data_IF_974140017831
#
_entry.id   IF_974140017831
#
_cell.length_a   1.000
_cell.length_b   1.000
_cell.length_c   1.000
_cell.angle_alpha   90.00
_cell.angle_beta   90.00
_cell.angle_gamma   90.00
#
_symmetry.space_group_name_H-M   'P 1'
#
loop_
_entity.id
_entity.type
_entity.pdbx_description
1 polymer ?
#
# COMPACT_ATOMS: atom_id res chain seq x y z
N UNK A 1 -94.49 51.37 4.10
CA UNK A 1 -93.49 51.72 5.74
C UNK A 1 -93.43 50.55 6.06
N UNK A 2 -92.58 49.78 5.87
CA UNK A 2 -91.09 49.58 6.91
C UNK A 2 -91.65 49.03 8.23
N UNK A 3 -91.24 47.98 8.58
CA UNK A 3 -89.80 47.06 8.40
C UNK A 3 -89.73 45.71 9.16
N UNK A 4 -88.15 45.38 8.41
CA UNK A 4 -87.61 44.45 8.51
C UNK A 4 -87.77 43.83 9.71
N UNK A 5 -87.95 42.72 10.28
CA UNK A 5 -87.15 42.06 11.80
C UNK A 5 -87.12 40.55 11.55
N UNK A 6 -85.82 39.96 11.13
CA UNK A 6 -85.15 39.03 11.33
C UNK A 6 -84.86 38.35 12.42
N UNK A 7 -86.15 37.54 13.75
CA UNK A 7 -84.88 36.88 14.50
C UNK A 7 -83.85 35.86 14.13
N UNK A 8 -82.44 36.81 14.86
CA UNK A 8 -81.43 35.47 14.80
C UNK A 8 -81.09 35.08 16.51
N UNK A 9 -81.13 33.60 16.57
CA UNK A 9 -80.64 32.91 17.90
C UNK A 9 -79.37 33.77 18.43
N UNK A 10 -79.32 33.71 19.29
CA UNK A 10 -77.83 34.08 20.02
C UNK A 10 -76.38 33.29 19.82
N UNK A 11 -75.61 34.49 19.62
CA UNK A 11 -74.18 34.49 19.29
C UNK A 11 -73.14 33.53 20.86
N UNK A 12 -73.01 32.20 20.37
CA UNK A 12 -72.14 31.39 21.45
C UNK A 12 -70.73 32.35 21.63
N UNK A 13 -70.66 32.73 22.85
CA UNK A 13 -69.25 33.11 23.24
C UNK A 13 -68.07 32.17 22.63
N UNK A 14 -67.44 32.50 21.51
CA UNK A 14 -66.47 31.37 21.50
C UNK A 14 -64.90 32.20 22.20
N UNK A 15 -64.57 31.04 23.50
CA UNK A 15 -63.92 30.61 24.30
C UNK A 15 -61.93 30.64 23.15
N UNK A 16 -61.35 31.90 23.30
CA UNK A 16 -59.99 31.59 22.90
C UNK A 16 -58.77 30.62 22.60
N UNK A 17 -59.30 29.54 21.72
CA UNK A 17 -58.03 28.31 21.61
C UNK A 17 -56.62 28.85 21.47
N UNK A 18 -55.78 28.89 22.07
CA UNK A 18 -54.58 29.04 22.30
C UNK A 18 -53.75 28.11 21.24
N UNK A 19 -53.28 28.78 20.56
CA UNK A 19 -52.73 28.10 18.97
C UNK A 19 -51.40 27.20 20.02
N UNK A 20 -51.54 25.63 19.31
CA UNK A 20 -50.31 25.18 20.06
C UNK A 20 -49.24 25.38 19.08
N UNK A 21 -48.18 25.71 20.24
CA UNK A 21 -47.01 26.52 19.83
C UNK A 21 -45.60 24.97 18.92
N UNK A 22 -45.71 25.87 17.66
CA UNK A 22 -44.84 25.29 16.81
C UNK A 22 -43.92 24.20 17.07
N UNK A 23 -43.59 23.96 18.44
CA UNK A 23 -42.40 22.88 18.87
C UNK A 23 -43.36 21.66 18.95
N UNK A 24 -44.48 21.72 19.94
CA UNK A 24 -45.45 20.94 19.62
C UNK A 24 -45.58 19.58 18.03
N UNK A 25 -46.00 20.61 17.02
CA UNK A 25 -46.31 20.31 15.70
C UNK A 25 -45.09 19.73 14.89
N UNK A 26 -43.66 20.06 15.33
CA UNK A 26 -42.64 18.97 14.77
C UNK A 26 -42.04 17.91 15.55
N UNK A 27 -42.91 17.35 16.08
CA UNK A 27 -42.60 16.13 16.99
C UNK A 27 -41.55 16.32 18.38
N UNK A 28 -40.84 17.55 18.74
CA UNK A 28 -39.77 18.16 19.85
C UNK A 28 -39.71 17.19 20.95
N UNK A 29 -41.07 17.17 21.11
CA UNK A 29 -40.94 15.83 22.88
C UNK A 29 -40.39 14.57 22.42
N UNK A 30 -40.38 14.05 21.48
CA UNK A 30 -39.46 12.73 21.14
C UNK A 30 -38.15 13.13 20.84
N UNK A 31 -37.69 13.98 20.07
CA UNK A 31 -36.29 14.46 20.08
C UNK A 31 -35.76 14.88 21.86
N UNK A 32 -36.70 15.62 22.56
CA UNK A 32 -35.96 16.31 23.63
C UNK A 32 -35.82 14.43 24.51
N UNK A 33 -36.62 13.50 24.62
CA UNK A 33 -36.52 12.10 25.23
C UNK A 33 -35.60 11.33 24.59
N UNK A 34 -35.01 11.56 23.77
CA UNK A 34 -34.31 10.77 23.23
C UNK A 34 -32.81 11.43 23.46
N UNK A 35 -32.43 12.87 23.25
CA UNK A 35 -31.17 13.46 24.06
C UNK A 35 -31.06 13.10 25.31
N UNK A 36 -32.40 13.38 26.04
CA UNK A 36 -31.91 12.40 27.60
C UNK A 36 -31.62 11.25 28.12
N UNK A 37 -32.14 10.39 27.14
CA UNK A 37 -31.98 9.00 27.37
C UNK A 37 -29.95 8.62 26.66
N UNK A 38 -30.06 9.38 25.76
CA UNK A 38 -28.73 9.48 25.43
C UNK A 38 -27.34 10.19 26.33
N UNK A 39 -28.10 10.86 27.10
CA UNK A 39 -27.08 11.57 27.95
C UNK A 39 -27.06 11.17 29.20
N UNK A 40 -28.13 9.97 29.85
CA UNK A 40 -28.05 9.01 30.42
C UNK A 40 -27.14 8.07 29.92
N UNK A 41 -27.42 7.21 29.13
CA UNK A 41 -26.51 6.22 28.85
C UNK A 41 -24.64 6.41 28.73
N UNK A 42 -24.32 7.75 27.70
CA UNK A 42 -22.95 8.60 28.34
C UNK A 42 -22.76 8.35 29.83
N UNK A 43 -23.57 8.86 30.47
CA UNK A 43 -22.91 9.21 31.88
C UNK A 43 -22.81 7.44 32.34
N UNK A 44 -23.75 6.55 32.31
CA UNK A 44 -23.42 5.39 32.67
C UNK A 44 -22.48 5.06 32.26
N UNK A 45 -22.12 5.04 31.12
CA UNK A 45 -20.70 4.52 30.54
C UNK A 45 -19.12 5.39 31.00
N UNK A 46 -19.33 6.39 31.51
CA UNK A 46 -18.62 6.93 31.86
C UNK A 46 -18.38 6.76 33.25
N UNK A 47 -19.44 6.21 34.30
CA UNK A 47 -19.05 5.84 35.69
C UNK A 47 -18.50 4.05 35.89
N UNK A 48 -18.85 3.87 34.31
CA UNK A 48 -18.49 2.08 34.72
C UNK A 48 -16.98 1.99 34.12
N UNK A 49 -16.31 2.95 33.17
CA UNK A 49 -14.97 3.14 32.75
C UNK A 49 -14.14 3.70 33.89
N UNK A 50 -14.54 4.26 34.93
CA UNK A 50 -13.82 4.41 36.08
C UNK A 50 -14.03 3.51 36.91
N UNK A 51 -14.66 2.44 36.88
CA UNK A 51 -14.45 1.76 37.34
C UNK A 51 -14.00 -0.14 37.26
N UNK A 52 -13.44 0.21 35.87
CA UNK A 52 -13.36 -0.77 35.38
C UNK A 52 -11.49 -0.92 35.42
N UNK A 53 -11.25 0.30 35.46
CA UNK A 53 -9.87 0.33 35.69
C UNK A 53 -9.26 0.07 36.83
N UNK A 54 -8.31 -0.92 36.86
CA UNK A 54 -7.27 -1.28 38.10
C UNK A 54 -6.74 -0.26 38.23
N UNK A 55 -6.25 0.16 39.81
CA UNK A 55 -4.73 1.01 39.79
C UNK A 55 -3.75 0.28 39.79
N UNK A 56 -3.02 1.01 38.87
CA UNK A 56 -1.65 0.78 38.36
C UNK A 56 -0.64 0.46 39.38
N UNK A 57 -0.23 -0.61 39.34
CA UNK A 57 0.50 -1.30 40.61
C UNK A 57 1.93 -0.14 40.27
N UNK A 58 2.53 0.35 41.38
CA UNK A 58 3.43 1.04 40.50
C UNK A 58 4.57 -0.34 40.67
N UNK A 59 5.63 0.48 39.26
CA UNK A 59 6.96 -0.51 38.82
C UNK A 59 7.84 -0.67 40.02
N UNK A 60 8.34 -1.39 40.60
CA UNK A 60 9.41 -1.74 41.51
C UNK A 60 10.85 -0.88 41.09
N UNK A 61 10.76 0.82 41.38
CA UNK A 61 12.07 1.49 41.30
C UNK A 61 13.47 1.23 41.56
N UNK A 62 14.15 0.36 40.86
CA UNK A 62 15.73 -0.25 41.17
C UNK A 62 16.82 0.72 40.43
N UNK A 63 16.89 2.09 40.54
CA UNK A 63 17.67 2.81 40.68
C UNK A 63 18.23 3.48 41.52
N UNK A 64 19.69 3.83 42.06
CA UNK A 64 19.63 4.79 43.32
C UNK A 64 19.67 6.31 42.65
N UNK A 65 19.26 7.41 43.87
CA UNK A 65 18.95 8.62 43.98
C UNK A 65 20.34 9.19 43.65
N UNK A 66 20.42 9.87 42.01
CA UNK A 66 21.06 11.19 41.92
C UNK A 66 20.54 12.32 41.63
N UNK A 67 20.23 13.35 42.48
CA UNK A 67 19.25 14.70 42.07
C UNK A 67 19.81 15.28 41.40
N UNK A 68 18.77 16.52 40.97
CA UNK A 68 19.23 17.91 40.51
C UNK A 68 18.67 18.62 39.33
N UNK A 69 17.49 19.56 40.22
CA UNK A 69 16.54 19.97 39.15
C UNK A 69 16.70 20.88 38.57
N UNK A 70 15.45 21.72 37.91
CA UNK A 70 15.69 23.16 37.84
C UNK A 70 15.98 23.85 36.12
N UNK A 71 14.74 23.89 35.62
CA UNK A 71 14.65 24.51 34.36
C UNK A 71 14.52 26.12 34.76
N UNK A 72 14.84 27.11 34.33
CA UNK A 72 14.21 27.70 33.06
C UNK A 72 15.28 28.35 32.06
N UNK A 73 14.48 28.85 31.31
CA UNK A 73 14.93 29.60 30.04
C UNK A 73 15.51 29.17 28.45
N UNK A 74 14.64 29.29 27.92
CA UNK A 74 14.77 29.43 26.23
C UNK A 74 16.08 30.15 25.78
N UNK A 75 16.97 29.37 25.29
CA UNK A 75 18.02 29.90 24.26
C UNK A 75 19.64 29.33 24.86
N UNK A 76 19.93 28.19 23.79
CA UNK A 76 21.00 27.73 23.14
C UNK A 76 20.88 26.15 23.04
N UNK A 77 20.16 26.14 22.26
CA UNK A 77 20.42 24.37 21.23
C UNK A 77 20.41 24.97 19.48
N UNK A 78 21.84 25.80 19.28
CA UNK A 78 22.55 26.12 17.99
C UNK A 78 23.70 25.74 18.23
N UNK A 79 24.55 24.67 18.75
CA UNK A 79 25.79 24.47 18.78
C UNK A 79 26.07 23.23 19.74
N UNK A 80 25.64 22.33 19.41
CA UNK A 80 25.55 20.88 19.90
C UNK A 80 25.92 19.68 18.66
N UNK A 81 25.93 20.16 16.95
CA UNK A 81 25.97 19.33 16.23
C UNK A 81 27.17 19.50 15.39
N UNK A 82 28.36 19.85 15.58
CA UNK A 82 29.56 19.68 15.24
C UNK A 82 30.50 18.82 15.70
N UNK A 83 30.36 17.72 16.75
CA UNK A 83 31.64 17.35 17.40
C UNK A 83 30.65 15.53 17.66
N UNK A 84 30.15 14.67 16.48
CA UNK A 84 30.26 13.72 16.67
C UNK A 84 30.34 13.13 14.84
N UNK A 85 31.19 13.33 14.32
CA UNK A 85 31.77 12.99 12.67
C UNK A 85 33.52 12.19 13.12
N UNK A 86 33.42 11.64 14.33
CA UNK A 86 34.46 10.54 14.34
C UNK A 86 34.58 9.75 12.65
N UNK A 87 35.44 10.39 11.87
CA UNK A 87 35.99 9.06 10.87
C UNK A 87 36.06 7.77 11.35
N UNK A 88 35.99 7.50 11.31
CA UNK A 88 36.52 5.79 11.01
C UNK A 88 38.01 5.54 10.44
N UNK A 89 38.74 5.57 11.09
CA UNK A 89 40.46 5.21 10.15
C UNK A 89 40.15 3.84 9.50
N UNK A 90 40.37 3.99 8.17
CA UNK A 90 40.61 3.01 7.14
C UNK A 90 42.24 2.25 8.43
N UNK A 91 41.53 0.50 8.94
CA UNK A 91 42.80 0.06 8.87
C UNK A 91 43.25 -0.53 7.50
N UNK A 92 44.93 -0.11 7.12
CA UNK A 92 45.38 -0.89 6.27
C UNK A 92 45.66 -2.42 6.56
N UNK A 93 45.39 -3.36 5.91
CA UNK A 93 46.20 -4.89 5.81
C UNK A 93 47.35 -5.07 5.84
N UNK A 94 48.07 -5.11 7.50
CA UNK A 94 48.95 -5.81 7.81
C UNK A 94 49.09 -7.02 6.72
N UNK A 95 50.15 -6.67 6.02
CA UNK A 95 50.69 -8.25 5.48
C UNK A 95 52.14 -8.04 6.39
N UNK A 96 52.03 -9.94 6.69
CA UNK A 96 53.09 -10.90 7.48
C UNK A 96 54.05 -10.39 6.13
N UNK A 97 55.67 -10.03 6.44
CA UNK A 97 56.70 -9.87 6.30
C UNK A 97 57.44 -11.46 6.55
N UNK A 98 57.52 -12.00 5.38
CA UNK A 98 58.07 -13.14 4.96
C UNK A 98 57.15 -14.19 4.83
N UNK A 99 55.98 -14.08 3.53
CA UNK A 99 55.74 -15.25 2.85
C UNK A 99 55.70 -14.98 1.23
N UNK A 100 56.30 -15.54 0.82
CA UNK A 100 56.24 -15.67 -0.78
C UNK A 100 55.11 -16.91 -1.29
N UNK A 101 53.93 -15.70 -1.91
CA UNK A 101 53.13 -16.39 -2.75
C UNK A 101 52.94 -15.53 -4.29
N UNK A 102 52.31 -15.91 -4.98
CA UNK A 102 52.26 -15.26 -6.13
C UNK A 102 51.09 -15.04 -6.79
N UNK A 103 50.15 -13.96 -5.76
CA UNK A 103 49.11 -14.16 -6.84
C UNK A 103 48.45 -12.72 -6.61
N UNK A 104 48.81 -12.13 -7.68
CA UNK A 104 47.72 -10.74 -8.21
C UNK A 104 46.96 -10.36 -8.14
N UNK A 105 45.92 -9.73 -7.32
CA UNK A 105 44.73 -9.20 -7.35
C UNK A 105 44.64 -8.01 -8.44
N UNK A 106 44.10 -7.88 -9.12
CA UNK A 106 43.36 -6.79 -9.67
C UNK A 106 43.20 -5.41 -9.38
N UNK A 107 43.74 -4.27 -9.63
CA UNK A 107 43.21 -3.03 -9.45
C UNK A 107 42.18 -2.45 -9.29
N UNK A 108 41.45 -1.56 -8.43
CA UNK A 108 40.12 -1.31 -8.81
C UNK A 108 40.35 0.06 -9.59
N UNK A 109 39.43 -0.25 -10.97
CA UNK A 109 39.59 1.17 -11.82
C UNK A 109 39.34 2.36 -11.16
N UNK A 110 39.58 3.58 -11.68
CA UNK A 110 39.82 5.27 -11.15
C UNK A 110 38.41 5.90 -11.49
N UNK A 111 36.73 4.68 -11.74
CA UNK A 111 36.25 5.40 -11.69
C UNK A 111 35.19 5.76 -10.66
N UNK A 112 35.50 4.77 -9.39
CA UNK A 112 34.76 4.50 -8.53
C UNK A 112 34.96 6.04 -7.67
N UNK A 113 35.92 6.98 -7.53
CA UNK A 113 36.71 7.83 -7.04
C UNK A 113 35.55 9.31 -7.43
N UNK A 114 34.81 9.54 -8.36
CA UNK A 114 34.16 10.40 -9.00
C UNK A 114 33.02 10.90 -8.44
N UNK A 115 32.20 9.65 -7.70
CA UNK A 115 30.38 10.06 -6.98
C UNK A 115 30.70 10.67 -5.54
N UNK A 116 32.18 11.20 -5.40
CA UNK A 116 31.85 11.75 -3.90
C UNK A 116 31.99 13.18 -3.79
N UNK A 117 32.74 14.04 -5.21
CA UNK A 117 32.82 15.27 -5.45
C UNK A 117 31.72 16.05 -5.97
N UNK A 118 30.88 15.27 -6.62
CA UNK A 118 29.94 16.09 -7.04
C UNK A 118 28.20 16.35 -5.66
N UNK A 119 28.86 16.30 -4.80
CA UNK A 119 27.53 16.97 -3.87
C UNK A 119 28.50 17.78 -2.78
N UNK A 120 28.93 18.80 -3.72
CA UNK A 120 29.45 20.10 -2.71
C UNK A 120 29.07 21.24 -3.67
N UNK A 121 28.32 21.35 -5.01
CA UNK A 121 28.79 22.52 -5.83
C UNK A 121 26.91 23.32 -6.16
N UNK A 122 26.48 22.53 -5.36
CA UNK A 122 24.65 23.59 -5.39
C UNK A 122 23.93 23.80 -4.47
N UNK A 123 24.80 24.56 -3.52
CA UNK A 123 24.20 25.07 -2.37
C UNK A 123 23.95 26.59 -2.89
N UNK A 124 23.48 27.24 -3.66
CA UNK A 124 22.58 29.06 -3.73
C UNK A 124 21.49 29.00 -4.23
N UNK A 125 20.36 29.55 -3.27
CA UNK A 125 19.78 30.53 -3.40
C UNK A 125 18.25 29.75 -4.00
N UNK A 126 17.51 30.93 -3.18
CA UNK A 126 15.66 30.96 -2.54
C UNK A 126 15.29 30.15 -1.98
N UNK A 127 14.80 30.11 -0.80
CA UNK A 127 14.07 30.97 -0.36
C UNK A 127 12.37 31.01 -0.71
N UNK A 128 11.93 30.55 0.28
CA UNK A 128 10.37 30.10 -0.29
C UNK A 128 9.50 29.20 0.96
N UNK A 129 9.21 30.10 2.11
CA UNK A 129 7.84 29.49 2.40
C UNK A 129 7.78 28.22 3.42
N UNK A 130 7.65 28.28 4.73
CA UNK A 130 6.68 26.78 5.42
C UNK A 130 5.82 26.78 4.94
N UNK A 131 5.62 25.19 4.96
CA UNK A 131 4.12 24.91 4.76
C UNK A 131 4.13 24.22 6.42
N UNK A 132 2.80 24.83 7.30
CA UNK A 132 2.68 23.89 8.11
C UNK A 132 2.03 22.30 8.27
N UNK A 133 2.70 21.56 9.16
CA UNK A 133 2.35 20.16 8.83
C UNK A 133 1.66 19.99 10.76
N UNK A 134 0.73 19.98 10.21
CA UNK A 134 -0.24 19.84 11.56
C UNK A 134 0.24 17.97 11.79
N UNK A 135 1.01 17.83 12.77
CA UNK A 135 1.21 16.34 13.46
C UNK A 135 0.88 16.33 14.51
N UNK A 136 -1.03 16.51 14.46
CA UNK A 136 -1.48 16.12 16.08
C UNK A 136 -2.05 14.56 16.04
N UNK A 137 -0.77 14.02 16.94
CA UNK A 137 -1.26 12.15 17.33
C UNK A 137 -0.44 11.81 18.65
N UNK A 138 -1.16 12.41 19.72
CA UNK A 138 -0.38 12.05 21.22
C UNK A 138 -1.63 10.82 21.60
N UNK A 139 -1.58 9.61 21.32
CA UNK A 139 -2.09 8.73 21.98
C UNK A 139 -1.24 7.32 22.83
N UNK A 140 -1.24 7.36 23.95
CA UNK A 140 -0.77 6.34 24.62
C UNK A 140 -2.29 5.08 24.78
N UNK A 141 -2.25 5.00 23.74
CA UNK A 141 -3.48 3.24 23.49
C UNK A 141 -2.09 2.43 23.16
N UNK A 142 -2.55 0.95 23.57
CA UNK A 142 -2.03 -0.29 22.92
C UNK A 142 -3.07 -0.29 21.35
N UNK A 143 -2.91 0.27 20.34
CA UNK A 143 -3.42 0.30 19.36
C UNK A 143 -2.06 -0.18 18.61
N UNK A 144 -2.56 -1.31 17.67
CA UNK A 144 -1.42 -2.01 16.32
C UNK A 144 -1.16 -0.68 16.07
N UNK A 145 -0.47 0.22 15.63
CA UNK A 145 0.01 1.43 15.25
C UNK A 145 0.78 0.93 13.90
N UNK A 146 0.01 1.25 12.72
CA UNK A 146 0.86 1.17 10.97
C UNK A 146 1.75 1.93 10.88
N UNK A 147 3.13 1.34 11.11
CA UNK A 147 3.72 2.32 10.23
C UNK A 147 5.21 2.27 11.37
N UNK A 148 5.67 1.96 11.03
CA UNK A 148 7.68 2.14 10.87
C UNK A 148 7.97 3.21 9.70
N UNK A 149 7.73 4.53 10.14
CA UNK A 149 7.91 5.91 8.67
C UNK A 149 8.32 5.44 7.70
N UNK A 150 7.94 5.15 6.71
CA UNK A 150 8.72 5.68 5.47
C UNK A 150 7.99 7.39 4.92
N UNK A 151 8.05 8.13 5.41
CA UNK A 151 7.21 9.63 5.28
C UNK A 151 7.96 9.83 3.73
N UNK A 152 7.61 10.76 3.14
CA UNK A 152 8.12 11.73 1.99
C UNK A 152 9.01 12.30 2.41
N UNK A 153 10.32 12.27 1.85
CA UNK A 153 11.31 13.42 1.87
C UNK A 153 11.98 12.62 1.08
N UNK A 154 12.83 13.77 0.13
CA UNK A 154 14.03 13.09 -0.44
C UNK A 154 15.62 13.31 0.65
N UNK A 155 15.33 12.72 1.17
CA UNK A 155 15.86 12.96 3.15
C UNK A 155 15.64 11.45 4.16
N UNK A 156 15.90 10.57 4.19
CA UNK A 156 16.31 9.63 5.25
C UNK A 156 16.00 7.86 4.92
N UNK A 157 16.44 7.14 4.02
CA UNK A 157 16.10 5.58 4.73
C UNK A 157 16.49 5.04 3.23
N UNK A 158 17.01 5.38 2.01
CA UNK A 158 17.68 4.40 1.21
C UNK A 158 18.64 5.51 0.31
N UNK A 159 20.23 4.67 0.65
CA UNK A 159 20.85 5.46 -0.20
C UNK A 159 20.48 5.06 -1.49
N UNK A 160 19.77 4.74 -2.13
CA UNK A 160 19.78 4.24 -3.31
C UNK A 160 18.32 4.36 -4.28
N UNK A 161 17.69 5.31 -4.06
CA UNK A 161 16.30 6.26 -5.08
C UNK A 161 15.45 5.25 -5.09
N UNK A 162 15.18 4.03 -4.13
CA UNK A 162 14.24 2.96 -4.60
C UNK A 162 12.88 3.39 -3.33
N UNK A 163 11.83 3.70 -4.33
CA UNK A 163 10.43 3.28 -3.81
C UNK A 163 9.81 2.23 -3.80
N UNK A 164 8.87 1.46 -2.91
CA UNK A 164 8.26 0.55 -3.01
C UNK A 164 7.64 0.14 -4.53
N UNK A 165 7.80 0.85 -5.25
CA UNK A 165 6.92 0.86 -6.14
C UNK A 165 8.04 0.98 -7.55
N UNK A 166 9.28 1.46 -7.26
CA UNK A 166 10.30 1.06 -7.72
C UNK A 166 11.60 1.95 -7.56
N UNK A 167 12.40 2.23 -8.76
CA UNK A 167 13.54 3.23 -9.21
C UNK A 167 13.00 4.22 -9.94
N UNK A 168 13.65 5.37 -9.45
CA UNK A 168 13.40 6.60 -10.83
C UNK A 168 14.26 6.35 -12.06
N UNK A 169 15.51 5.70 -11.61
CA UNK A 169 16.36 5.38 -12.95
C UNK A 169 15.97 3.66 -13.73
N UNK A 170 16.22 4.37 -15.12
CA UNK A 170 16.31 3.08 -15.67
C UNK A 170 16.92 1.52 -15.69
N UNK A 171 16.38 0.73 -15.15
CA UNK A 171 17.81 -0.27 -14.98
C UNK A 171 17.07 -1.71 -15.98
N UNK A 172 18.10 -2.07 -16.57
CA UNK A 172 17.83 -3.39 -17.99
C UNK A 172 17.28 -4.34 -17.54
N UNK A 173 17.26 -4.79 -16.14
CA UNK A 173 16.42 -5.57 -15.29
C UNK A 173 15.14 -5.49 -14.85
N UNK A 174 14.55 -4.10 -15.31
CA UNK A 174 13.84 -3.85 -14.49
C UNK A 174 12.27 -3.86 -15.74
N UNK A 175 11.21 -4.36 -15.00
CA UNK A 175 9.67 -3.74 -15.68
C UNK A 175 9.77 -2.44 -15.68
N UNK A 176 8.97 -1.69 -16.50
CA UNK A 176 8.67 -0.56 -16.70
C UNK A 176 7.13 -0.43 -16.31
N UNK A 177 7.36 0.79 -14.80
CA UNK A 177 5.53 0.55 -14.34
C UNK A 177 5.48 2.46 -15.17
N UNK A 178 3.69 2.05 -15.24
CA UNK A 178 3.33 3.40 -15.37
C UNK A 178 1.72 3.31 -14.86
N UNK A 179 1.75 4.30 -14.08
CA UNK A 179 0.86 5.13 -12.34
C UNK A 179 -0.47 5.80 -13.92
N UNK A 180 -1.44 4.98 -13.09
CA UNK A 180 -2.92 6.03 -13.84
C UNK A 180 -3.56 6.16 -12.41
N UNK A 181 -4.10 7.47 -12.34
CA UNK A 181 -5.09 8.04 -11.51
C UNK A 181 -6.25 7.98 -12.04
N UNK A 182 -7.52 6.77 -11.94
CA UNK A 182 -8.76 6.26 -12.65
C UNK A 182 -9.52 7.36 -11.68
N UNK A 183 -9.46 8.32 -10.51
CA UNK A 183 -10.14 9.52 -10.49
C UNK A 183 -10.33 10.91 -11.61
N UNK A 184 -9.22 10.77 -12.33
CA UNK A 184 -9.20 12.39 -13.19
C UNK A 184 -8.69 12.04 -14.47
N UNK A 185 -9.32 12.78 -15.24
CA UNK A 185 -9.22 12.47 -16.65
C UNK A 185 -7.98 13.30 -17.18
N UNK A 186 -6.91 12.94 -18.44
CA UNK A 186 -6.00 13.25 -19.01
C UNK A 186 -5.65 14.28 -19.34
N UNK A 187 -7.37 15.45 -19.25
CA UNK A 187 -6.53 16.83 -18.39
C UNK A 187 -6.40 17.48 -17.62
N UNK A 188 -6.61 16.36 -16.51
CA UNK A 188 -6.65 16.61 -15.26
C UNK A 188 -7.99 16.86 -14.42
N UNK A 189 -9.47 16.89 -15.09
CA UNK A 189 -10.73 17.36 -14.48
C UNK A 189 -10.75 15.93 -13.84
N UNK A 190 -11.60 15.82 -12.90
CA UNK A 190 -11.92 15.11 -11.62
C UNK A 190 -12.79 13.88 -12.59
N UNK A 191 -12.92 12.90 -12.37
CA UNK A 191 -14.13 11.96 -12.71
C UNK A 191 -14.18 11.56 -11.25
N UNK A 192 -15.74 11.19 -11.26
CA UNK A 192 -16.66 11.03 -10.20
C UNK A 192 -16.40 9.32 -10.19
N UNK A 193 -15.61 8.48 -10.19
CA UNK A 193 -15.02 7.17 -10.10
C UNK A 193 -15.93 6.52 -8.66
N UNK A 194 -16.35 5.64 -8.63
CA UNK A 194 -17.06 4.83 -7.69
C UNK A 194 -16.12 3.19 -7.84
N UNK A 195 -16.54 2.51 -6.86
CA UNK A 195 -16.30 1.14 -6.58
C UNK A 195 -16.84 0.41 -7.88
N UNK A 196 -18.00 0.22 -7.95
CA UNK A 196 -18.34 -0.37 -9.21
C UNK A 196 -17.70 0.03 -10.65
N UNK A 197 -17.62 1.53 -10.54
CA UNK A 197 -16.74 2.14 -11.96
C UNK A 197 -14.91 1.43 -11.89
N UNK A 198 -14.58 1.98 -10.93
CA UNK A 198 -12.88 1.13 -11.04
C UNK A 198 -13.35 0.03 -11.21
N UNK A 199 -14.04 -0.75 -10.78
CA UNK A 199 -14.00 -2.56 -11.02
C UNK A 199 -14.28 -2.85 -12.40
N UNK A 200 -15.33 -1.91 -13.25
CA UNK A 200 -15.19 -1.85 -14.63
C UNK A 200 -14.24 -1.50 -15.58
N UNK A 201 -13.58 -0.09 -15.09
CA UNK A 201 -12.41 -0.15 -15.34
C UNK A 201 -11.23 -1.41 -15.61
N UNK A 202 -10.55 -1.76 -14.49
CA UNK A 202 -10.03 -2.76 -14.46
C UNK A 202 -10.49 -4.01 -15.25
N UNK A 203 -11.88 -4.34 -15.16
CA UNK A 203 -12.14 -5.17 -16.05
C UNK A 203 -12.11 -5.01 -17.27
N UNK A 204 -12.73 -3.89 -17.66
CA UNK A 204 -12.11 -3.74 -19.38
C UNK A 204 -11.07 -3.86 -19.91
N UNK A 205 -10.08 -3.03 -19.22
CA UNK A 205 -8.94 -3.17 -19.26
C UNK A 205 -8.41 -4.40 -19.45
N UNK A 206 -8.02 -5.47 -18.50
CA UNK A 206 -7.34 -6.80 -18.33
C UNK A 206 -8.35 -7.52 -19.09
N UNK A 207 -9.47 -7.60 -19.70
CA UNK A 207 -10.07 -8.34 -20.72
C UNK A 207 -10.56 -8.21 -21.93
N UNK A 208 -10.03 -6.91 -22.53
CA UNK A 208 -9.88 -6.13 -23.97
C UNK A 208 -8.32 -6.50 -24.51
N UNK A 209 -7.29 -6.89 -23.51
CA UNK A 209 -6.15 -7.54 -24.30
C UNK A 209 -5.02 -5.74 -23.84
N UNK A 210 -5.53 -5.35 -23.07
CA UNK A 210 -4.63 -4.77 -21.83
C UNK A 210 -3.76 -3.84 -23.16
N UNK A 211 -4.63 -2.89 -23.72
CA UNK A 211 -4.44 -2.31 -24.59
C UNK A 211 -4.21 -0.72 -24.10
N UNK A 212 -2.85 0.15 -23.91
CA UNK A 212 -2.49 1.17 -23.65
C UNK A 212 -4.05 2.06 -23.82
N UNK A 213 -4.29 2.84 -25.21
CA UNK A 213 -5.36 3.02 -25.53
C UNK A 213 -6.55 3.15 -24.91
N UNK A 214 -6.90 2.10 -23.60
CA UNK A 214 -8.39 2.11 -23.15
C UNK A 214 -8.31 3.14 -21.56
N UNK A 215 -6.63 3.00 -21.53
CA UNK A 215 -6.45 3.84 -20.40
C UNK A 215 -5.91 5.69 -20.89
N UNK A 216 -5.99 6.07 -21.92
CA UNK A 216 -5.55 7.07 -22.72
C UNK A 216 -6.84 8.18 -22.03
N UNK A 217 -7.43 8.28 -21.87
CA UNK A 217 -8.77 8.78 -21.12
C UNK A 217 -8.43 9.06 -19.77
N UNK A 218 -7.24 8.44 -18.60
CA UNK A 218 -6.90 8.78 -17.46
C UNK A 218 -5.86 9.34 -17.45
N UNK A 219 -5.62 10.04 -15.88
CA UNK A 219 -4.63 10.90 -15.74
C UNK A 219 -3.13 10.16 -15.74
N UNK A 220 -2.41 9.53 -16.92
CA UNK A 220 -1.01 8.89 -16.11
C UNK A 220 0.09 9.52 -15.72
N UNK A 221 0.86 9.09 -15.02
CA UNK A 221 1.64 10.02 -14.53
C UNK A 221 2.66 10.42 -15.47
N UNK A 222 3.61 11.12 -15.95
CA UNK A 222 4.59 11.31 -16.75
C UNK A 222 5.88 10.29 -16.59
N UNK A 223 6.17 10.04 -15.11
CA UNK A 223 7.13 10.04 -14.21
C UNK A 223 6.85 8.05 -14.36
N UNK A 224 7.88 7.45 -14.88
CA UNK A 224 8.11 6.19 -14.88
C UNK A 224 8.58 5.52 -13.58
N UNK A 225 8.27 4.42 -13.24
CA UNK A 225 9.44 3.94 -12.56
C UNK A 225 9.44 2.59 -12.89
N UNK A 226 10.67 2.19 -11.94
CA UNK A 226 11.38 0.88 -12.91
C UNK A 226 11.47 -0.55 -11.96
N UNK A 227 10.68 -1.25 -11.51
CA UNK A 227 10.45 -2.35 -10.95
C UNK A 227 11.31 -3.51 -11.19
N UNK A 228 12.00 -4.55 -10.03
CA UNK A 228 12.25 -5.74 -10.11
C UNK A 228 11.67 -7.17 -9.26
N UNK A 229 10.82 -6.53 -8.77
CA UNK A 229 9.75 -7.38 -7.75
C UNK A 229 8.92 -6.94 -7.63
N UNK A 230 7.73 -7.73 -7.53
CA UNK A 230 6.24 -7.09 -6.24
C UNK A 230 6.42 -7.25 -5.35
N UNK A 231 6.59 -6.41 -4.06
CA UNK A 231 7.35 -7.27 -2.82
C UNK A 231 6.74 -5.79 -1.38
N UNK A 232 5.76 -5.38 -1.55
CA UNK A 232 5.57 -4.09 -0.95
C UNK A 232 4.65 -4.35 0.49
N UNK A 233 5.18 -3.93 1.28
CA UNK A 233 4.48 -3.67 2.53
C UNK A 233 3.16 -3.09 2.61
N UNK A 234 2.61 -3.17 3.81
CA UNK A 234 1.79 -2.48 4.00
C UNK A 234 2.19 -1.36 4.17
N UNK A 235 1.49 -0.56 3.59
CA UNK A 235 1.66 0.85 3.46
C UNK A 235 0.65 1.57 3.61
N UNK A 236 0.43 3.13 3.53
CA UNK A 236 -0.73 4.12 2.70
C UNK A 236 -0.91 4.42 1.35
N UNK A 237 -2.19 3.99 0.87
CA UNK A 237 -2.63 4.17 -0.62
C UNK A 237 -2.06 5.35 -1.07
N UNK A 238 -1.75 6.59 -0.54
CA UNK A 238 -1.29 7.32 -0.73
C UNK A 238 0.25 7.49 -1.31
N UNK A 239 1.09 6.67 -1.16
CA UNK A 239 2.37 6.63 -1.26
C UNK A 239 2.49 6.27 -2.64
N UNK A 240 1.38 5.51 -3.61
CA UNK A 240 1.93 5.36 -4.86
C UNK A 240 1.59 6.78 -5.79
N UNK A 241 0.77 7.54 -5.72
CA UNK A 241 0.75 8.56 -6.11
C UNK A 241 1.92 9.50 -6.22
N UNK A 242 2.39 9.81 -4.84
CA UNK A 242 3.44 10.17 -4.38
C UNK A 242 4.59 10.12 -5.15
N UNK A 243 4.91 8.26 -4.84
CA UNK A 243 5.97 7.87 -5.61
C UNK A 243 6.27 7.89 -7.25
N UNK A 244 5.08 8.21 -7.61
CA UNK A 244 4.84 8.39 -9.10
C UNK A 244 4.65 10.33 -9.53
N UNK A 245 5.15 10.78 -8.36
CA UNK A 245 5.44 12.39 -8.70
C UNK A 245 3.86 13.53 -9.06
N UNK A 246 2.46 12.08 -8.51
CA UNK A 246 1.49 13.05 -8.61
C UNK A 246 0.94 13.32 -7.42
N UNK A 247 0.21 14.06 -7.01
CA UNK A 247 -0.18 14.56 -5.77
C UNK A 247 -1.64 13.71 -5.42
N UNK A 248 -1.46 12.72 -3.87
CA UNK A 248 -2.77 11.99 -3.75
C UNK A 248 -4.24 12.90 -3.60
N UNK A 249 -5.59 12.12 -4.00
CA UNK A 249 -6.21 12.32 -4.05
C UNK A 249 -6.66 11.89 -2.74
N UNK A 250 -8.04 12.51 -1.98
CA UNK A 250 -8.45 12.29 -0.47
C UNK A 250 -8.68 10.66 -0.67
N UNK A 251 -9.30 9.95 -1.68
CA UNK A 251 -9.98 8.98 -1.71
C UNK A 251 -9.30 8.28 -2.85
N UNK A 252 -7.83 7.95 -3.11
CA UNK A 252 -7.26 7.51 -4.26
C UNK A 252 -7.53 6.57 -4.69
N UNK A 253 -7.98 6.19 -5.85
CA UNK A 253 -8.14 5.05 -6.94
C UNK A 253 -7.02 5.14 -7.54
N UNK A 254 -6.28 4.01 -8.26
CA UNK A 254 -5.10 4.20 -8.98
C UNK A 254 -4.64 2.91 -9.34
N UNK A 255 -4.43 2.88 -10.92
CA UNK A 255 -3.56 1.38 -11.09
C UNK A 255 -2.15 1.64 -11.82
N UNK A 256 -1.32 0.74 -11.19
CA UNK A 256 0.00 0.51 -11.76
C UNK A 256 0.18 -0.60 -13.02
N UNK A 257 0.78 -0.18 -14.09
CA UNK A 257 1.17 -1.55 -14.87
C UNK A 257 2.40 -1.67 -15.00
N UNK A 258 2.67 -2.50 -14.89
CA UNK A 258 4.40 -2.57 -15.05
C UNK A 258 4.35 -3.54 -16.65
N UNK A 259 5.33 -3.14 -16.67
CA UNK A 259 5.18 -4.11 -18.39
C UNK A 259 7.00 -4.68 -19.11
N UNK A 260 6.95 -5.55 -19.33
CA UNK A 260 8.39 -6.16 -20.23
C UNK A 260 8.51 -7.51 -20.66
N UNK A 261 9.74 -8.11 -21.20
CA UNK A 261 9.57 -9.47 -21.64
C UNK A 261 10.97 -10.16 -20.68
N UNK A 262 9.98 -11.23 -20.15
CA UNK A 262 10.77 -11.62 -19.11
C UNK A 262 11.72 -13.22 -19.84
N UNK A 263 12.84 -13.89 -19.41
CA UNK A 263 13.78 -14.64 -19.61
C UNK A 263 13.57 -15.58 -18.87
N UNK A 264 13.14 -16.64 -18.65
CA UNK A 264 12.96 -17.84 -17.60
C UNK A 264 14.48 -18.53 -17.34
N UNK A 265 15.01 -18.48 -16.15
CA UNK A 265 16.67 -19.21 -15.46
C UNK A 265 16.30 -20.10 -16.21
N UNK A 266 15.61 -21.40 -15.50
CA UNK A 266 15.17 -23.05 -15.67
C UNK A 266 13.74 -22.96 -16.50
N UNK A 267 14.04 -24.11 -17.38
CA UNK A 267 13.02 -24.88 -18.08
C UNK A 267 11.95 -26.03 -16.80
N UNK A 268 11.04 -25.22 -17.04
CA UNK A 268 9.88 -26.29 -16.29
C UNK A 268 8.02 -25.79 -16.12
N UNK A 269 8.09 -26.31 -14.81
CA UNK A 269 6.49 -25.65 -14.75
C UNK A 269 6.56 -24.49 -13.68
N UNK A 270 6.22 -23.48 -13.45
CA UNK A 270 6.13 -22.86 -12.55
C UNK A 270 4.55 -22.33 -12.35
N UNK A 271 3.82 -21.45 -11.41
CA UNK A 271 3.14 -21.14 -10.49
C UNK A 271 3.54 -19.83 -9.69
N UNK A 272 2.14 -18.41 -10.22
CA UNK A 272 2.68 -17.43 -9.54
C UNK A 272 1.54 -17.60 -8.08
N UNK A 273 2.23 -17.50 -6.74
CA UNK A 273 1.74 -17.35 -5.72
C UNK A 273 1.55 -16.02 -5.05
N UNK A 274 0.85 -15.27 -4.57
CA UNK A 274 0.69 -13.39 -4.55
C UNK A 274 -0.59 -13.25 -3.93
N UNK A 275 -0.69 -12.30 -3.36
CA UNK A 275 -1.95 -11.29 -3.21
C UNK A 275 -1.88 -9.81 -3.67
N UNK A 276 -2.50 -8.93 -4.05
CA UNK A 276 -2.71 -6.96 -3.99
C UNK A 276 -3.81 -6.59 -3.51
N UNK A 277 -3.64 -5.97 -2.73
CA UNK A 277 -4.37 -5.05 -2.05
C UNK A 277 -5.00 -3.53 -3.52
N UNK A 278 -5.81 -3.55 -3.76
CA UNK A 278 -7.09 -4.35 -3.81
C UNK A 278 -7.36 -5.47 -4.96
N UNK A 279 -6.40 -5.55 -5.64
CA UNK A 279 -5.92 -6.77 -6.56
C UNK A 279 -4.72 -6.79 -7.71
N UNK A 280 -4.67 -7.70 -7.67
CA UNK A 280 -3.07 -8.21 -8.94
C UNK A 280 -3.53 -8.98 -9.77
N UNK A 281 -3.15 -8.82 -11.17
CA UNK A 281 -3.32 -9.96 -12.13
C UNK A 281 -1.91 -9.75 -13.18
N UNK A 282 -1.88 -10.68 -13.40
CA UNK A 282 -0.68 -11.12 -14.30
C UNK A 282 -1.02 -11.70 -15.46
N UNK A 283 -0.47 -11.13 -16.80
CA UNK A 283 -0.39 -11.66 -17.81
C UNK A 283 0.83 -12.45 -18.66
N UNK A 284 0.87 -13.28 -18.72
CA UNK A 284 2.41 -13.50 -19.11
C UNK A 284 2.00 -14.51 -20.42
N UNK A 285 2.60 -14.22 -21.58
CA UNK A 285 2.55 -14.90 -22.77
C UNK A 285 0.89 -14.22 -23.32
N UNK A 286 0.66 -13.45 -23.07
CA UNK A 286 -0.32 -12.49 -23.39
C UNK A 286 -1.56 -13.46 -23.07
N UNK A 287 -1.53 -14.28 -22.35
CA UNK A 287 -3.05 -14.37 -21.13
C UNK A 287 -2.61 -14.34 -20.23
N UNK A 288 -4.05 -14.05 -19.40
CA UNK A 288 -3.92 -13.89 -17.86
C UNK A 288 -3.93 -14.82 -17.27
N UNK A 289 -3.04 -15.05 -16.18
CA UNK A 289 -2.79 -16.58 -15.61
C UNK A 289 -2.57 -16.23 -14.33
N UNK A 290 -2.59 -15.11 -13.57
CA UNK A 290 -2.85 -14.90 -12.08
C UNK A 290 -4.12 -13.94 -12.15
N UNK A 291 -4.67 -13.65 -11.25
CA UNK A 291 -5.58 -12.88 -10.49
C UNK A 291 -6.29 -13.19 -9.09
N UNK A 292 -6.25 -12.33 -8.53
CA UNK A 292 -6.35 -12.24 -6.78
C UNK A 292 -5.77 -10.88 -6.34
N UNK A 293 -6.86 -11.05 -5.14
CA UNK A 293 -6.99 -9.38 -4.32
C UNK A 293 -8.41 -9.40 -3.16
N UNK A 294 -8.78 -8.96 -3.25
CA UNK A 294 -10.33 -8.10 -2.49
C UNK A 294 -11.40 -8.04 -3.62
N UNK A 295 -11.04 -7.59 -4.81
CA UNK A 295 -11.72 -8.22 -6.18
C UNK A 295 -10.58 -8.99 -7.17
N UNK A 296 -11.32 -8.98 -8.16
CA UNK A 296 -11.01 -9.53 -9.39
C UNK A 296 -10.42 -8.45 -10.46
N UNK A 297 -9.60 -8.65 -11.16
CA UNK A 297 -9.38 -8.03 -12.30
C UNK A 297 -10.32 -8.30 -13.58
N UNK A 298 -10.25 -10.38 -13.70
CA UNK A 298 -10.97 -10.67 -14.76
C UNK A 298 -12.30 -11.05 -14.77
N UNK A 299 -12.98 -10.79 -13.81
CA UNK A 299 -14.46 -10.94 -13.42
C UNK A 299 -15.10 -10.28 -12.42
N UNK A 300 -15.83 -9.88 -13.37
CA UNK A 300 -16.97 -8.77 -12.15
C UNK A 300 -18.24 -9.22 -11.35
N UNK A 301 -17.79 -10.15 -10.36
CA UNK A 301 -18.60 -11.54 -9.42
C UNK A 301 -18.33 -10.81 -8.20
N UNK A 302 -19.51 -9.89 -6.93
CA UNK A 302 -19.34 -9.41 -6.27
C UNK A 302 -18.49 -10.51 -5.36
N UNK A 303 -19.02 -12.14 -5.31
CA UNK A 303 -18.68 -13.28 -4.48
C UNK A 303 -18.19 -13.93 -4.95
N UNK A 304 -16.85 -13.33 -5.60
CA UNK A 304 -15.64 -13.60 -6.31
C UNK A 304 -14.81 -14.50 -5.14
N UNK A 305 -14.43 -13.88 -4.11
CA UNK A 305 -13.56 -14.32 -3.00
C UNK A 305 -14.48 -15.70 -2.38
N UNK A 306 -15.52 -15.82 -2.34
CA UNK A 306 -16.23 -16.46 -1.83
C UNK A 306 -16.56 -17.90 -2.86
N UNK A 307 -16.18 -17.69 -4.36
CA UNK A 307 -16.38 -18.92 -5.24
C UNK A 307 -15.29 -19.29 -6.03
N UNK A 308 -13.90 -18.77 -5.39
CA UNK A 308 -12.76 -19.04 -5.03
C UNK A 308 -12.51 -20.19 -4.15
N UNK A 309 -13.19 -20.47 -3.46
CA UNK A 309 -13.27 -21.14 -1.96
C UNK A 309 -14.61 -22.56 -2.40
N UNK A 310 -15.07 -22.71 -3.24
CA UNK A 310 -16.37 -23.39 -3.18
C UNK A 310 -16.25 -24.06 -4.97
N UNK A 311 -16.02 -24.99 -5.12
CA UNK A 311 -15.94 -25.57 -6.96
C UNK A 311 -17.25 -25.71 -7.66
N UNK A 312 -18.56 -25.71 -6.38
CA UNK A 312 -19.87 -25.72 -6.83
C UNK A 312 -19.77 -23.96 -7.54
N UNK A 313 -19.11 -22.97 -7.85
CA UNK A 313 -19.33 -21.95 -7.98
C UNK A 313 -18.11 -21.50 -9.10
N UNK A 314 -17.87 -22.19 -9.43
CA UNK A 314 -16.81 -22.04 -10.74
C UNK A 314 -17.46 -21.76 -11.96
N UNK A 315 -19.30 -20.90 -12.22
CA UNK A 315 -19.67 -20.71 -13.30
C UNK A 315 -19.43 -19.32 -12.92
N UNK A 316 -19.45 -18.69 -11.66
CA UNK A 316 -19.28 -16.68 -11.43
C UNK A 316 -17.55 -16.54 -11.39
N UNK A 317 -16.76 -17.78 -11.62
CA UNK A 317 -15.50 -17.59 -12.27
C UNK A 317 -15.12 -18.12 -13.85
N UNK A 318 -15.99 -17.48 -14.78
CA UNK A 318 -16.28 -17.92 -16.20
C UNK A 318 -14.96 -16.64 -16.39
N UNK A 319 -13.96 -16.91 -17.17
CA UNK A 319 -12.79 -16.08 -17.56
C UNK A 319 -11.99 -15.92 -16.48
N UNK A 320 -11.81 -16.16 -15.34
CA UNK A 320 -10.85 -16.15 -14.13
C UNK A 320 -9.85 -16.75 -14.60
N UNK A 321 -8.79 -16.87 -14.36
CA UNK A 321 -7.67 -18.13 -14.59
C UNK A 321 -7.33 -18.80 -13.10
N UNK A 322 -7.86 -18.05 -12.45
CA UNK A 322 -7.46 -19.24 -11.21
C UNK A 322 -8.91 -20.48 -10.93
N UNK A 323 -8.36 -21.40 -10.49
CA UNK A 323 -9.09 -22.35 -10.37
C UNK A 323 -9.52 -22.82 -9.07
N UNK A 324 -10.52 -22.82 -9.05
CA UNK A 324 -11.35 -23.63 -7.60
C UNK A 324 -11.77 -25.01 -7.56
N UNK A 325 -11.64 -25.50 -6.18
CA UNK A 325 -11.16 -24.62 -5.42
C UNK A 325 -9.48 -24.04 -4.90
N UNK A 326 -9.02 -22.98 -4.64
CA UNK A 326 -7.34 -22.62 -4.89
C UNK A 326 -7.42 -22.72 -3.47
N UNK A 327 -6.05 -23.36 -3.66
CA UNK A 327 -5.67 -23.15 -2.44
C UNK A 327 -4.84 -22.24 -2.10
N UNK A 328 -4.70 -21.71 -0.64
CA UNK A 328 -4.24 -20.24 0.39
C UNK A 328 -3.14 -20.73 0.96
N UNK A 329 -2.13 -19.85 0.97
CA UNK A 329 -0.78 -19.97 1.91
C UNK A 329 -1.06 -18.99 2.47
N UNK A 330 -1.10 -19.15 3.99
CA UNK A 330 -1.26 -18.38 5.27
C UNK A 330 0.19 -18.13 5.72
N UNK A 331 0.37 -17.11 6.31
CA UNK A 331 1.55 -16.70 7.23
C UNK A 331 1.04 -16.42 7.87
N UNK A 332 2.43 -15.91 9.44
CA UNK A 332 2.25 -15.11 10.61
C UNK A 332 2.25 -13.85 10.52
N UNK A 333 2.79 -13.74 9.25
CA UNK A 333 3.53 -11.91 8.89
C UNK A 333 2.08 -11.83 7.73
N UNK A 334 1.00 -12.42 7.69
CA UNK A 334 0.33 -11.57 6.35
C UNK A 334 -1.73 -12.10 7.31
N UNK A 335 -1.55 -11.27 8.26
CA UNK A 335 -2.90 -11.19 9.20
C UNK A 335 -3.93 -11.28 8.76
N UNK A 336 -3.79 -9.76 7.98
CA UNK A 336 -4.77 -8.93 6.88
C UNK A 336 -5.24 -10.08 5.98
N UNK A 337 -4.52 -10.43 5.52
CA UNK A 337 -5.06 -11.29 4.43
C UNK A 337 -5.10 -12.58 4.70
N UNK A 338 -4.64 -13.13 5.73
CA UNK A 338 -5.30 -14.13 6.29
C UNK A 338 -6.97 -14.09 6.26
N UNK A 339 -7.09 -12.98 6.91
CA UNK A 339 -8.74 -13.02 7.57
C UNK A 339 -9.32 -12.42 6.59
N UNK A 340 -9.02 -11.23 5.79
CA UNK A 340 -9.85 -10.84 4.77
C UNK A 340 -9.80 -12.12 3.04
N UNK A 341 -9.44 -12.45 2.60
CA UNK A 341 -8.67 -13.02 1.13
C UNK A 341 -8.62 -14.18 1.96
N UNK A 342 -8.22 -14.97 2.68
CA UNK A 342 -8.25 -16.26 2.89
C UNK A 342 -6.04 -16.58 2.90
N UNK A 343 -5.78 -15.83 2.52
CA UNK A 343 -4.45 -16.09 2.40
C UNK A 343 -3.15 -15.22 0.96
N UNK A 344 -2.53 -15.71 0.70
CA UNK A 344 -1.75 -15.62 -0.74
C UNK A 344 -1.96 -16.79 -1.30
N UNK A 345 -3.07 -16.52 -2.41
CA UNK A 345 -3.40 -17.26 -3.53
C UNK A 345 -2.42 -17.93 -4.40
N UNK A 346 -2.87 -19.42 -4.48
CA UNK A 346 -1.74 -20.06 -4.96
C UNK A 346 -2.56 -20.21 -6.92
N UNK A 347 -1.82 -19.86 -7.70
CA UNK A 347 -2.10 -19.51 -9.31
C UNK A 347 -2.10 -21.29 -9.80
N UNK A 348 -3.03 -21.05 -11.43
CA UNK A 348 -2.44 -21.91 -12.25
C UNK A 348 -1.02 -22.56 -12.52
N UNK A 349 -0.79 -23.48 -12.80
CA UNK A 349 0.44 -24.00 -13.72
C UNK A 349 1.04 -23.25 -15.06
N UNK A 350 1.67 -22.98 -15.46
CA UNK A 350 1.80 -22.77 -16.78
C UNK A 350 3.55 -23.11 -16.96
N UNK A 351 4.12 -23.33 -18.16
CA UNK A 351 4.91 -24.29 -19.00
C UNK A 351 5.96 -23.06 -19.31
N UNK A 352 7.80 -23.04 -18.81
CA UNK A 352 8.73 -22.21 -19.84
C UNK A 352 9.50 -23.17 -20.04
N UNK A 353 10.61 -22.16 -21.09
CA UNK A 353 11.86 -22.70 -21.71
C UNK A 353 12.44 -21.61 -21.69
N UNK A 354 14.25 -22.32 -20.55
CA UNK A 354 14.95 -21.21 -20.23
C UNK A 354 15.56 -20.86 -21.70
N UNK A 355 15.96 -19.45 -21.62
CA UNK A 355 16.23 -18.31 -22.48
C UNK A 355 15.17 -18.18 -23.43
N UNK A 356 14.19 -18.91 -23.62
CA UNK A 356 12.77 -18.52 -24.47
C UNK A 356 12.65 -16.89 -23.92
N UNK A 357 11.94 -16.21 -24.34
CA UNK A 357 11.43 -14.76 -24.37
C UNK A 357 9.60 -14.87 -23.93
N UNK A 358 9.64 -14.06 -22.73
CA UNK A 358 8.06 -14.43 -22.76
C UNK A 358 7.45 -12.87 -22.03
N UNK A 359 6.63 -12.14 -22.83
CA UNK A 359 5.92 -10.65 -22.46
C UNK A 359 5.03 -11.25 -20.89
N UNK A 360 5.49 -10.04 -20.12
CA UNK A 360 4.95 -10.01 -19.08
C UNK A 360 4.34 -8.53 -18.51
N UNK A 361 3.03 -8.72 -18.44
CA UNK A 361 2.16 -7.08 -17.69
C UNK A 361 1.66 -7.81 -16.60
N UNK A 362 2.25 -7.07 -15.39
CA UNK A 362 1.42 -7.21 -13.99
C UNK A 362 0.59 -5.44 -13.58
N UNK A 363 -0.22 -6.23 -13.35
CA UNK A 363 -1.37 -4.89 -12.74
C UNK A 363 -1.59 -4.81 -11.24
N UNK A 364 -1.15 -3.67 -10.97
CA UNK A 364 -1.58 -3.64 -8.76
C UNK A 364 -2.75 -2.72 -9.12
N UNK A 365 -3.67 -2.36 -8.71
CA UNK A 365 -4.49 -1.46 -7.99
C UNK A 365 -5.04 -0.90 -6.70
N UNK A 366 -5.52 0.08 -6.45
CA UNK A 366 -6.11 0.09 -5.31
C UNK A 366 -7.61 1.23 -5.59
N UNK A 367 -8.34 0.90 -4.67
CA UNK A 367 -9.39 1.79 -5.11
C UNK A 367 -10.35 2.30 -3.55
N UNK A 368 -10.32 2.04 -2.37
CA UNK A 368 -10.93 2.17 -1.37
C UNK A 368 -10.09 3.39 -0.24
N UNK A 369 -8.88 3.33 -0.80
CA UNK A 369 -7.82 3.98 -0.28
C UNK A 369 -7.60 3.45 1.15
N UNK A 370 -6.52 4.33 2.18
CA UNK A 370 -6.10 3.40 3.54
C UNK A 370 -4.98 2.54 3.05
N UNK A 371 -5.44 1.21 3.45
CA UNK A 371 -4.36 0.49 3.53
C UNK A 371 -4.33 -0.22 1.99
N UNK A 372 -2.33 -0.56 1.48
CA UNK A 372 -2.20 -1.00 0.57
C UNK A 372 -1.08 -1.82 0.55
N UNK A 373 -1.41 -3.08 0.49
CA UNK A 373 -0.05 -3.82 0.05
C UNK A 373 0.01 -5.03 -1.34
N UNK A 374 1.12 -5.35 -1.86
CA UNK A 374 1.48 -6.44 -2.66
C UNK A 374 2.30 -7.44 -2.58
N UNK A 375 2.09 -8.26 -3.16
CA UNK A 375 3.35 -9.32 -3.00
C UNK A 375 3.42 -10.48 -3.88
N UNK A 376 4.47 -11.15 -5.13
CA UNK A 376 4.37 -11.73 -5.99
C UNK A 376 5.43 -13.07 -6.03
N UNK A 377 5.27 -14.14 -5.41
CA UNK A 377 6.34 -15.02 -5.52
C UNK A 377 6.04 -16.25 -6.66
N UNK A 378 6.63 -16.94 -6.95
CA UNK A 378 6.92 -17.71 -7.81
C UNK A 378 7.25 -19.33 -7.12
N UNK A 379 6.66 -20.25 -7.16
CA UNK A 379 6.29 -22.07 -7.43
C UNK A 379 6.85 -22.87 -8.37
N UNK A 380 8.32 -23.03 -8.30
CA UNK A 380 8.70 -24.27 -9.63
C UNK A 380 7.69 -25.59 -8.91
N UNK A 381 7.44 -25.81 -9.82
CA UNK A 381 6.29 -27.13 -9.46
C UNK A 381 7.00 -28.72 -9.29
N UNK A 382 6.86 -29.08 -7.93
CA UNK A 382 7.60 -30.38 -7.31
C UNK A 382 9.37 -30.40 -7.04
N UNK A 383 9.08 -28.71 -6.87
CA UNK A 383 10.51 -28.76 -5.81
C UNK A 383 9.88 -28.54 -4.43
N UNK A 384 11.29 -28.61 -3.22
CA UNK A 384 10.77 -28.69 -2.12
C UNK A 384 11.05 -27.17 -1.46
N UNK A 385 10.38 -26.74 -0.92
CA UNK A 385 10.68 -25.54 0.01
C UNK A 385 10.45 -25.84 1.93
N UNK A 386 11.27 -24.62 2.50
CA UNK A 386 11.41 -24.94 3.72
C UNK A 386 9.90 -24.46 3.90
N UNK A 387 9.71 -24.83 5.14
CA UNK A 387 8.21 -24.53 5.48
C UNK A 387 7.93 -23.50 6.54
N UNK A 388 6.89 -22.48 6.41
CA UNK A 388 6.53 -21.26 7.72
C UNK A 388 6.25 -22.29 8.58
N UNK A 389 6.12 -21.80 9.74
CA UNK A 389 5.51 -22.28 11.39
C UNK A 389 4.35 -22.73 10.95
N UNK A 390 3.16 -21.66 10.21
CA UNK A 390 1.96 -22.22 9.70
C UNK A 390 1.96 -23.37 8.71
N UNK A 391 3.30 -23.80 8.31
CA UNK A 391 3.17 -25.20 7.35
C UNK A 391 3.06 -25.00 6.16
N UNK A 392 2.83 -23.54 5.23
CA UNK A 392 3.04 -22.60 4.40
C UNK A 392 4.39 -22.90 3.91
N UNK A 393 4.49 -23.40 2.12
CA UNK A 393 5.80 -23.40 2.02
C UNK A 393 6.57 -21.74 2.27
N UNK A 394 8.02 -21.90 1.96
CA UNK A 394 8.43 -20.43 1.93
C UNK A 394 9.00 -20.00 0.47
N UNK A 395 8.55 -19.69 -0.23
CA UNK A 395 8.40 -19.46 -1.57
C UNK A 395 9.45 -18.17 -1.77
N UNK A 396 10.02 -18.34 -2.93
CA UNK A 396 11.37 -17.03 -3.34
C UNK A 396 10.38 -16.29 -4.38
N UNK A 397 10.57 -14.80 -4.14
CA UNK A 397 9.87 -14.30 -5.00
C UNK A 397 9.64 -13.77 -6.31
N UNK A 398 8.78 -13.60 -6.91
CA UNK A 398 9.64 -13.36 -8.43
C UNK A 398 10.14 -12.36 -8.67
N UNK A 399 11.61 -12.06 -8.88
CA UNK A 399 12.08 -11.42 -9.05
C UNK A 399 13.28 -11.46 -10.41
N UNK A 400 13.85 -10.16 -10.85
CA UNK A 400 14.39 -9.94 -11.96
C UNK A 400 15.87 -9.52 -11.69
N UNK A 401 16.05 -9.40 -10.69
CA UNK A 401 17.40 -8.76 -10.34
C UNK A 401 17.77 -9.86 -8.99
N UNK A 402 19.40 -9.80 -8.34
CA UNK A 402 19.65 -10.04 -7.48
C UNK A 402 19.24 -9.14 -5.96
N UNK A 403 18.41 -7.84 -5.98
CA UNK A 403 18.67 -6.91 -4.64
C UNK A 403 16.65 -7.88 -4.05
N UNK A 404 17.41 -7.67 -2.86
CA UNK A 404 16.21 -8.39 -2.09
C UNK A 404 15.60 -7.37 -1.12
N UNK A 405 14.02 -7.19 -0.96
CA UNK A 405 13.75 -6.35 0.08
C UNK A 405 14.60 -6.02 1.14
N UNK A 406 14.37 -4.87 1.68
CA UNK A 406 14.71 -4.35 2.73
C UNK A 406 13.86 -4.99 4.09
N UNK A 407 14.30 -4.91 4.93
CA UNK A 407 14.02 -5.62 6.18
C UNK A 407 12.33 -4.56 6.34
N UNK A 408 11.29 -4.69 5.97
CA UNK A 408 10.19 -4.10 6.40
C UNK A 408 9.13 -4.83 7.85
N UNK A 409 9.18 -4.54 9.01
CA UNK A 409 8.15 -4.58 9.85
C UNK A 409 7.02 -4.81 9.39
N UNK A 410 6.21 -4.78 8.73
CA UNK A 410 4.47 -4.57 8.89
C UNK A 410 3.93 -5.84 8.40
N UNK A 411 2.58 -5.87 8.58
CA UNK A 411 1.76 -6.68 8.13
C UNK A 411 1.78 -7.60 6.53
N UNK A 412 1.05 -8.59 6.14
CA UNK A 412 1.05 -8.74 4.45
C UNK A 412 2.28 -8.69 4.22
N UNK A 413 3.24 -9.38 4.93
CA UNK A 413 4.16 -9.14 4.36
C UNK A 413 4.86 -11.45 4.48
N UNK A 414 4.76 -11.73 3.32
CA UNK A 414 4.84 -13.38 3.37
C UNK A 414 6.42 -14.00 3.51
N UNK A 415 7.09 -14.81 4.37
CA UNK A 415 8.44 -14.64 4.16
C UNK A 415 8.18 -15.32 2.75
N UNK A 416 10.07 -15.40 2.61
CA UNK A 416 10.07 -15.59 1.19
C UNK A 416 11.58 -15.97 0.94
N UNK A 417 11.89 -17.14 0.60
CA UNK A 417 13.41 -17.76 0.44
C UNK A 417 14.51 -16.50 -0.56
N UNK A 418 15.44 -16.14 -0.13
CA UNK A 418 15.91 -15.04 -0.69
C UNK A 418 16.93 -16.02 -1.83
N UNK A 419 17.06 -17.15 -1.99
CA UNK A 419 18.28 -17.80 -2.73
C UNK A 419 17.33 -18.50 -4.22
N UNK A 420 16.08 -17.75 -4.40
CA UNK A 420 15.03 -18.06 -5.86
C UNK A 420 15.91 -17.68 -7.03
N UNK A 421 15.47 -18.35 -8.11
CA UNK A 421 16.14 -18.09 -9.13
C UNK A 421 15.70 -16.67 -9.69
N UNK A 422 16.51 -16.16 -10.48
CA UNK A 422 16.58 -14.76 -10.90
C UNK A 422 16.34 -14.99 -12.51
N UNK A 423 15.09 -14.03 -12.66
CA UNK A 423 14.47 -13.87 -14.11
C UNK A 423 15.26 -13.02 -14.89
N UNK A 424 15.81 -13.16 -16.18
CA UNK A 424 16.73 -11.63 -16.43
C UNK A 424 15.09 -10.98 -17.72
N UNK A 425 15.10 -9.91 -17.78
CA UNK A 425 14.36 -9.09 -18.33
C UNK A 425 15.23 -9.06 -19.96
N UNK A 426 14.41 -8.76 -21.24
CA UNK A 426 15.27 -8.67 -22.12
C UNK A 426 15.22 -7.51 -22.39
N UNK A 427 16.81 -6.98 -22.94
CA UNK A 427 17.49 -5.62 -23.18
C UNK A 427 16.20 -5.44 -24.73
N UNK A 428 16.05 -5.88 -26.07
CA UNK A 428 15.07 -4.90 -26.52
C UNK A 428 13.46 -4.59 -26.39
N UNK A 429 12.93 -4.84 -25.08
CA UNK A 429 11.88 -4.09 -24.44
C UNK A 429 12.59 -2.78 -23.62
N UNK A 430 13.97 -1.86 -23.59
CA UNK A 430 14.26 -1.50 -22.56
C UNK A 430 14.43 -0.11 -23.33
N UNK A 431 14.09 0.05 -24.58
CA UNK A 431 14.13 1.12 -25.63
C UNK A 431 13.66 1.28 -26.53
N UNK A 432 12.17 1.94 -26.62
CA UNK A 432 11.37 2.10 -27.38
C UNK A 432 10.45 2.71 -26.74
N UNK A 433 9.82 4.27 -27.15
CA UNK A 433 10.94 5.08 -28.48
C UNK A 433 10.70 6.27 -27.85
N UNK A 434 11.66 7.47 -28.60
CA UNK A 434 11.98 8.95 -28.50
C UNK A 434 10.31 9.28 -29.34
#
# INVERSE_FOLDING_TARGET
MTSDDFDQPPQAVHAAENKPSFWKKLGGGSLSISLIVHAILLSIGLVWIFQVIPDKVPDPDFMPKGGGGGSPGVKEISNKKQRATMSTPNTPRMAAKGATSSFALPEPDAASAMSSVGSLSSGGLSGGLGGSGSGGGRGDGQGKGFGSGMGPGLGGGNASGMSPFGMIDPNANALVGTFYNIDRRSDGNELKTDNPRQWDIINDFVTRGWKDASLAKYQASPKKLYQTRIYMPAMNAAEAPKAFGMTPDEHPRWMVVYRGTIIPPKTGKYRFVGAGDDTMVVRFNNRNIFDFGFISGTVRHETFLAALKDPKQRNALRGCPMEAPVTFYQYPTTGNWNSQIGGCAVGPEFEVQAGKEYPIDILICEGWGGLFAASLMIEEVGATYQKSSSGSPILPLFRTDGTLPGKLNGDNQPPYDPQGSIWTVSKRTAIGGI
#
